data_IF_854320660091
#
_entry.id   IF_854320660091
#
_cell.length_a   1.000
_cell.length_b   1.000
_cell.length_c   1.000
_cell.angle_alpha   90.00
_cell.angle_beta   90.00
_cell.angle_gamma   90.00
#
_symmetry.space_group_name_H-M   'P 1'
#
loop_
_entity.id
_entity.type
_entity.pdbx_description
1 polymer ?
#
# COMPACT_ATOMS: atom_id res chain seq x y z
N UNK A 1 7.83 -7.32 -4.80
CA UNK A 1 9.22 -7.03 -5.34
C UNK A 1 9.09 -5.27 -5.59
N UNK A 2 9.58 -4.32 -5.29
CA UNK A 2 9.71 -3.41 -5.78
C UNK A 2 10.86 -2.88 -6.91
N UNK A 3 10.62 -2.89 -8.06
CA UNK A 3 11.71 -2.36 -9.17
C UNK A 3 11.48 -0.51 -8.89
N UNK A 4 12.54 -0.21 -9.29
CA UNK A 4 12.79 1.26 -9.67
C UNK A 4 13.80 1.49 -10.92
N UNK A 5 12.93 2.07 -12.45
CA UNK A 5 13.34 2.04 -13.74
C UNK A 5 13.18 3.56 -13.97
N UNK A 6 13.91 3.66 -14.64
CA UNK A 6 13.91 5.25 -15.73
C UNK A 6 12.27 4.98 -16.59
N UNK A 7 11.50 5.73 -16.54
CA UNK A 7 10.44 5.94 -17.29
C UNK A 7 11.05 5.65 -18.89
N UNK A 8 11.90 5.78 -19.44
CA UNK A 8 12.01 5.20 -20.50
C UNK A 8 11.98 4.02 -20.92
N UNK A 9 12.39 3.13 -19.46
CA UNK A 9 12.83 1.89 -20.23
C UNK A 9 11.32 0.88 -19.49
N UNK A 10 10.32 1.66 -19.71
CA UNK A 10 8.92 1.36 -19.13
C UNK A 10 8.27 0.28 -20.23
N UNK A 11 8.77 1.08 -21.33
CA UNK A 11 7.78 0.12 -22.40
C UNK A 11 8.85 -1.06 -22.87
N UNK A 12 10.09 -1.42 -22.75
CA UNK A 12 10.73 -2.35 -22.79
C UNK A 12 10.68 -3.55 -21.30
N UNK A 13 10.87 -3.23 -20.05
CA UNK A 13 10.30 -3.88 -19.09
C UNK A 13 8.79 -4.26 -19.25
N UNK A 14 7.77 -3.72 -19.55
CA UNK A 14 6.49 -4.75 -19.79
C UNK A 14 6.38 -5.86 -20.55
N UNK A 15 7.35 -5.50 -21.50
CA UNK A 15 7.57 -6.52 -23.08
C UNK A 15 9.06 -7.31 -22.41
N UNK A 16 9.24 -7.54 -21.16
CA UNK A 16 10.49 -8.26 -20.97
C UNK A 16 10.11 -9.82 -21.28
N UNK A 17 10.86 -10.93 -20.78
CA UNK A 17 11.12 -12.26 -20.20
C UNK A 17 10.25 -12.58 -18.97
N UNK A 18 10.49 -11.35 -18.10
CA UNK A 18 9.96 -11.63 -16.71
C UNK A 18 8.27 -11.74 -16.59
N UNK A 19 7.74 -10.35 -17.18
CA UNK A 19 6.61 -10.07 -17.28
C UNK A 19 6.04 -10.79 -17.75
N UNK A 20 6.26 -11.04 -19.37
CA UNK A 20 5.48 -12.06 -19.76
C UNK A 20 5.23 -13.50 -19.17
N UNK A 21 6.49 -14.15 -18.05
CA UNK A 21 6.00 -14.86 -17.65
C UNK A 21 5.43 -15.14 -16.45
N UNK A 22 4.76 -13.61 -15.55
CA UNK A 22 4.15 -13.98 -14.73
C UNK A 22 2.70 -13.95 -15.82
N UNK A 23 2.86 -13.33 -16.98
CA UNK A 23 1.43 -13.50 -17.22
C UNK A 23 0.84 -14.69 -18.07
N UNK A 24 2.01 -15.58 -18.99
CA UNK A 24 1.52 -16.96 -18.93
C UNK A 24 1.04 -17.76 -18.09
N UNK A 25 1.35 -17.25 -16.02
CA UNK A 25 0.66 -18.20 -14.97
C UNK A 25 -0.14 -17.35 -14.53
N UNK A 26 -1.08 -16.51 -14.65
CA UNK A 26 -2.20 -15.65 -14.51
C UNK A 26 -2.85 -15.86 -15.47
N UNK A 27 -4.33 -15.87 -14.59
CA UNK A 27 -5.37 -15.94 -14.98
C UNK A 27 -6.12 -14.63 -15.63
N UNK A 28 -5.74 -13.26 -14.38
CA UNK A 28 -5.59 -11.98 -14.97
C UNK A 28 -5.27 -11.28 -14.34
N UNK A 29 -4.56 -9.55 -15.20
CA UNK A 29 -3.71 -9.04 -14.66
C UNK A 29 -4.31 -7.78 -14.31
N UNK A 30 -4.41 -7.20 -13.48
CA UNK A 30 -4.25 -5.70 -12.44
C UNK A 30 -3.38 -5.21 -13.17
N UNK A 31 -3.53 -4.08 -13.75
CA UNK A 31 -2.61 -2.65 -13.86
C UNK A 31 -3.14 -0.89 -13.77
N UNK A 32 -2.50 -0.77 -12.81
CA UNK A 32 -3.04 0.85 -11.98
C UNK A 32 -1.33 1.94 -12.30
N UNK A 33 -1.52 2.98 -12.80
CA UNK A 33 -1.04 3.76 -13.07
C UNK A 33 -1.23 5.13 -12.21
N UNK A 34 -0.17 5.68 -11.25
CA UNK A 34 -0.20 5.93 -9.86
C UNK A 34 0.50 7.41 -10.08
N UNK A 35 -0.21 8.47 -9.69
CA UNK A 35 0.59 9.46 -9.41
C UNK A 35 0.48 9.75 -7.98
N UNK A 36 1.56 10.39 -7.29
CA UNK A 36 1.73 10.35 -5.74
C UNK A 36 1.56 11.32 -4.96
N UNK A 37 0.70 11.05 -4.20
CA UNK A 37 -0.27 12.47 -3.62
C UNK A 37 0.79 12.54 -2.22
N UNK A 38 1.25 11.98 -1.44
CA UNK A 38 2.05 12.15 -0.29
C UNK A 38 2.38 10.80 -0.14
N UNK A 39 3.33 11.12 0.86
CA UNK A 39 4.82 9.69 1.10
C UNK A 39 5.01 10.04 2.79
N UNK A 40 4.86 9.07 3.71
CA UNK A 40 5.63 9.39 4.85
C UNK A 40 6.38 7.94 5.21
N UNK A 41 7.31 8.00 5.73
CA UNK A 41 9.19 7.23 5.99
C UNK A 41 9.26 6.78 4.48
N UNK A 42 10.04 5.31 4.78
CA UNK A 42 11.02 4.68 3.72
C UNK A 42 10.43 3.48 3.29
N UNK A 43 10.63 3.14 2.24
CA UNK A 43 10.93 1.44 1.47
C UNK A 43 12.56 0.45 1.76
N UNK A 44 12.69 0.36 2.57
CA UNK A 44 14.13 -0.13 2.90
C UNK A 44 15.43 1.29 2.48
N UNK A 45 15.03 1.61 3.61
CA UNK A 45 16.32 2.86 3.69
C UNK A 45 15.90 3.95 2.11
N UNK A 46 15.14 3.74 1.60
CA UNK A 46 15.27 4.65 0.40
C UNK A 46 13.71 5.32 0.85
N UNK A 47 13.24 6.76 -0.07
CA UNK A 47 12.01 7.17 -0.76
C UNK A 47 11.74 6.97 -2.15
N UNK A 48 11.75 5.66 -2.27
CA UNK A 48 11.02 5.39 -3.52
C UNK A 48 9.84 6.24 -4.39
N UNK A 49 9.05 7.05 -3.49
CA UNK A 49 7.87 7.47 -4.33
C UNK A 49 8.23 9.05 -4.01
N UNK A 50 8.16 10.97 -5.10
CA UNK A 50 8.16 11.61 -4.79
C UNK A 50 6.93 12.21 -4.58
N UNK A 51 6.32 13.03 -4.07
CA UNK A 51 5.23 13.76 -4.02
C UNK A 51 4.77 14.85 -5.83
N UNK A 52 4.28 14.35 -6.44
CA UNK A 52 3.68 15.46 -7.47
C UNK A 52 2.97 16.59 -7.44
N UNK A 53 2.93 17.55 -8.09
CA UNK A 53 2.13 18.19 -8.15
C UNK A 53 0.43 18.44 -8.89
N UNK A 54 -0.80 18.58 -8.37
CA UNK A 54 -1.89 18.21 -8.65
C UNK A 54 -2.48 19.74 -8.82
N UNK A 55 -2.85 19.52 -10.41
CA UNK A 55 -3.65 21.36 -10.35
C UNK A 55 -5.19 21.70 -9.77
N UNK A 56 -5.39 20.88 -9.32
CA UNK A 56 -6.88 20.53 -9.41
C UNK A 56 -6.77 18.93 -7.79
N UNK A 57 -7.72 19.23 -6.82
CA UNK A 57 -8.14 18.56 -5.28
C UNK A 57 -8.23 17.51 -6.53
N UNK A 58 -7.63 16.29 -5.80
CA UNK A 58 -8.06 14.94 -6.76
C UNK A 58 -9.49 14.47 -6.11
N UNK A 59 -10.21 14.23 -6.80
CA UNK A 59 -11.66 13.69 -5.94
C UNK A 59 -11.91 12.46 -6.93
N UNK A 60 -11.21 11.19 -7.18
CA UNK A 60 -11.45 10.36 -7.47
C UNK A 60 -10.46 8.62 -6.93
N UNK A 61 -10.65 7.74 -7.54
CA UNK A 61 -9.98 6.77 -6.84
C UNK A 61 -8.86 7.08 -6.47
N UNK A 62 -8.04 6.57 -5.08
CA UNK A 62 -6.88 6.59 -4.19
C UNK A 62 -6.55 5.13 -4.44
N UNK A 63 -5.15 5.09 -4.32
CA UNK A 63 -4.44 3.95 -3.83
C UNK A 63 -3.55 4.00 -2.62
N UNK A 64 -3.61 3.35 -1.63
CA UNK A 64 -2.86 3.81 -0.46
C UNK A 64 -1.61 2.60 -0.51
N UNK A 65 -0.96 2.70 -0.45
CA UNK A 65 0.35 1.63 -0.03
C UNK A 65 1.12 1.78 1.61
N UNK A 66 0.35 0.88 2.50
CA UNK A 66 1.34 0.85 3.77
C UNK A 66 2.31 -0.45 3.86
N UNK A 67 3.85 0.03 4.43
CA UNK A 67 4.86 -1.11 4.44
C UNK A 67 4.79 -1.02 6.33
N UNK A 68 5.23 -1.89 6.76
CA UNK A 68 5.85 -1.78 7.71
C UNK A 68 7.06 -2.97 8.15
N UNK A 69 7.81 -2.51 8.57
CA UNK A 69 9.09 -3.87 9.41
C UNK A 69 9.17 -3.71 10.38
N UNK A 70 8.58 -4.63 11.49
CA UNK A 70 8.26 -4.99 12.57
C UNK A 70 10.01 -5.54 13.11
N UNK A 71 10.36 -4.64 14.53
CA UNK A 71 11.50 -5.30 15.19
C UNK A 71 11.33 -6.94 15.36
N UNK A 72 12.30 -7.26 15.60
CA UNK A 72 12.26 -8.85 15.75
C UNK A 72 11.93 -9.37 16.94
N UNK A 73 11.98 -9.09 17.64
CA UNK A 73 11.52 -9.15 19.08
C UNK A 73 10.04 -8.77 19.27
N UNK A 74 9.31 -7.64 18.42
CA UNK A 74 8.53 -7.49 18.48
C UNK A 74 7.01 -7.99 18.00
N UNK A 75 7.61 -9.01 17.24
CA UNK A 75 6.52 -9.91 16.36
C UNK A 75 5.61 -10.53 16.84
N UNK A 76 5.62 -11.00 18.35
CA UNK A 76 4.47 -11.72 18.79
C UNK A 76 3.78 -10.48 19.39
N UNK A 77 3.43 -9.88 19.88
CA UNK A 77 3.39 -8.72 20.68
C UNK A 77 2.58 -7.86 18.94
N UNK A 78 2.59 -7.79 17.96
CA UNK A 78 2.58 -6.96 17.01
C UNK A 78 1.38 -8.05 16.10
N UNK A 79 2.01 -8.82 15.99
CA UNK A 79 0.99 -10.27 15.54
C UNK A 79 -0.28 -10.30 16.62
N UNK A 80 -1.00 -10.15 17.68
CA UNK A 80 -1.52 -10.61 18.45
C UNK A 80 -2.87 -8.95 18.42
N UNK A 81 -1.85 -7.71 18.24
CA UNK A 81 -2.64 -6.68 17.77
C UNK A 81 -3.30 -5.79 16.37
N UNK A 82 -3.17 -6.76 15.63
CA UNK A 82 -3.43 -6.83 14.20
C UNK A 82 -4.66 -7.35 13.65
N UNK A 83 -5.31 -8.52 14.25
CA UNK A 83 -6.42 -8.84 13.38
C UNK A 83 -7.37 -8.06 13.85
N UNK A 84 -7.78 -7.40 14.51
CA UNK A 84 -8.65 -5.92 14.50
C UNK A 84 -8.73 -4.82 13.60
N UNK A 85 -7.57 -4.68 12.90
CA UNK A 85 -7.17 -3.77 12.25
C UNK A 85 -7.50 -4.29 10.72
N UNK A 86 -7.29 -5.75 10.70
CA UNK A 86 -7.62 -6.00 9.16
C UNK A 86 -8.59 -6.54 8.45
N UNK A 87 -9.46 -6.98 10.02
CA UNK A 87 -10.99 -6.96 10.12
C UNK A 87 -11.96 -5.80 9.47
N UNK A 88 -11.32 -4.26 10.56
CA UNK A 88 -11.78 -3.07 10.34
C UNK A 88 -11.75 -2.61 8.25
N UNK A 89 -10.63 -2.57 8.10
CA UNK A 89 -9.98 -2.36 6.74
C UNK A 89 -10.70 -3.38 5.59
N UNK A 90 -11.31 -4.42 6.09
CA UNK A 90 -12.45 -5.06 4.82
C UNK A 90 -14.02 -4.68 5.23
N UNK A 91 -14.12 -4.40 6.02
CA UNK A 91 -15.40 -3.67 6.41
C UNK A 91 -15.47 -2.05 6.14
N UNK A 92 -14.42 -0.91 5.74
CA UNK A 92 -14.14 0.10 5.65
C UNK A 92 -14.91 0.64 4.55
N UNK A 93 -15.89 1.57 4.57
CA UNK A 93 -16.61 2.30 3.59
C UNK A 93 -15.73 2.81 2.65
N UNK A 94 -16.01 2.62 1.26
CA UNK A 94 -15.43 3.05 0.31
C UNK A 94 -14.13 2.46 -0.33
N UNK A 95 -14.07 1.04 0.72
CA UNK A 95 -12.87 0.14 0.24
C UNK A 95 -13.36 -0.41 -1.16
N UNK A 96 -12.36 -0.19 -2.26
CA UNK A 96 -12.44 -1.35 -3.36
C UNK A 96 -11.78 -2.49 -3.05
N UNK A 97 -10.57 -2.64 -3.00
CA UNK A 97 -10.01 -4.03 -2.46
C UNK A 97 -8.75 -3.62 -2.26
N UNK A 98 -8.55 -4.50 -1.52
CA UNK A 98 -7.02 -4.55 -0.41
C UNK A 98 -6.67 -6.11 -0.42
N UNK A 99 -5.04 -6.32 -0.95
CA UNK A 99 -4.26 -7.07 -0.82
C UNK A 99 -2.87 -6.95 -0.06
N UNK A 100 -2.55 -7.86 0.18
CA UNK A 100 -0.98 -8.58 1.01
C UNK A 100 -0.19 -8.46 0.20
N UNK A 101 0.66 -7.24 0.59
CA UNK A 101 2.31 -7.37 0.31
C UNK A 101 3.23 -8.00 1.55
N UNK A 102 3.67 -9.10 0.77
CA UNK A 102 4.97 -9.91 1.51
C UNK A 102 5.66 -10.49 1.38
N UNK A 103 6.46 -11.20 1.63
CA UNK A 103 7.35 -12.38 1.68
C UNK A 103 6.41 -13.67 2.40
N UNK A 104 6.64 -14.64 2.02
CA UNK A 104 6.52 -15.83 2.68
C UNK A 104 7.88 -16.47 2.86
N UNK A 105 7.94 -17.02 4.46
CA UNK A 105 6.86 -16.98 5.56
C UNK A 105 7.26 -15.93 6.53
N UNK A 106 7.95 -14.75 6.16
CA UNK A 106 7.66 -13.59 7.28
C UNK A 106 7.07 -12.69 7.60
N UNK A 107 5.59 -13.30 6.61
CA UNK A 107 4.08 -12.86 6.94
C UNK A 107 4.23 -10.77 6.09
N UNK A 108 2.54 -10.46 6.32
CA UNK A 108 2.14 -9.06 5.98
C UNK A 108 3.02 -7.84 5.90
N UNK A 109 4.32 -7.41 5.16
CA UNK A 109 5.25 -6.50 5.24
C UNK A 109 4.17 -5.18 5.08
N UNK A 110 2.88 -5.33 4.48
CA UNK A 110 2.20 -4.04 3.60
C UNK A 110 1.07 -4.77 3.54
N UNK A 111 -0.13 -3.44 2.96
CA UNK A 111 -0.84 -3.57 2.23
C UNK A 111 -1.03 -2.53 0.90
N UNK A 112 -1.28 -3.18 -0.21
CA UNK A 112 -2.01 -2.39 -1.43
C UNK A 112 -3.33 -2.09 -1.44
N UNK A 113 -3.99 -0.95 -0.59
CA UNK A 113 -5.52 -0.87 -1.06
C UNK A 113 -5.83 0.08 -2.64
N UNK A 114 -7.24 0.08 -2.61
CA UNK A 114 -8.19 0.84 -3.55
C UNK A 114 -9.30 1.86 -2.88
N UNK A 115 -9.57 2.81 -2.81
CA UNK A 115 -10.35 3.41 -2.18
C UNK A 115 -11.05 4.15 -3.22
N UNK A 116 -12.55 4.68 -3.18
CA UNK A 116 -13.24 5.33 -3.89
C UNK A 116 -13.24 6.49 -4.19
N UNK A 117 -12.42 7.23 -2.80
CA UNK A 117 -12.82 8.67 -2.79
C UNK A 117 -10.77 9.32 -1.73
N UNK A 118 -10.87 10.28 -2.27
CA UNK A 118 -9.38 10.43 -0.78
C UNK A 118 -10.05 10.61 0.70
N UNK A 119 -11.74 10.95 0.60
CA UNK A 119 -12.43 11.14 1.76
C UNK A 119 -12.66 9.60 2.38
N UNK A 120 -12.51 8.55 1.95
CA UNK A 120 -13.36 7.21 2.51
C UNK A 120 -12.12 6.84 3.13
N UNK A 121 -10.50 6.68 2.33
CA UNK A 121 -9.30 6.70 3.00
C UNK A 121 -9.06 7.26 4.04
N UNK A 122 -9.45 8.69 4.24
CA UNK A 122 -9.36 9.57 5.70
C UNK A 122 -9.66 9.18 6.58
N UNK A 123 -11.22 9.06 6.08
CA UNK A 123 -12.55 8.53 7.05
C UNK A 123 -11.56 7.44 7.96
N UNK A 124 -11.50 6.26 7.20
CA UNK A 124 -10.72 5.14 7.43
C UNK A 124 -10.15 5.15 8.92
N UNK A 125 -8.72 5.97 7.97
CA UNK A 125 -7.46 6.23 9.07
C UNK A 125 -7.68 7.11 10.19
N UNK A 126 -8.97 8.16 10.07
CA UNK A 126 -8.47 8.80 11.17
C UNK A 126 -9.94 8.82 12.27
N UNK A 127 -11.05 7.62 11.90
CA UNK A 127 -12.14 7.63 12.42
C UNK A 127 -12.03 6.25 12.78
N UNK A 128 -11.81 5.06 12.51
CA UNK A 128 -11.76 3.82 13.08
C UNK A 128 -11.17 3.94 14.37
N UNK A 129 -11.90 3.32 15.07
CA UNK A 129 -11.38 2.92 16.34
C UNK A 129 -10.28 2.02 16.86
N UNK A 130 -10.87 1.14 16.01
CA UNK A 130 -9.50 0.02 15.90
C UNK A 130 -8.20 0.45 15.31
N UNK A 131 -8.07 1.54 14.33
CA UNK A 131 -7.33 2.12 13.81
C UNK A 131 -6.21 3.45 14.54
N UNK A 132 -7.19 3.91 15.04
CA UNK A 132 -6.83 4.87 16.41
C UNK A 132 -6.18 3.97 17.71
N UNK A 133 -6.91 2.94 18.33
CA UNK A 133 -6.11 1.83 18.87
C UNK A 133 -5.02 1.35 18.49
N UNK A 134 -4.51 1.04 17.08
CA UNK A 134 -3.20 0.47 16.11
C UNK A 134 -2.26 1.72 16.50
N UNK A 135 -2.43 2.38 16.13
CA UNK A 135 -1.80 3.86 16.15
C UNK A 135 -1.28 3.99 17.01
N UNK A 136 -2.38 4.34 18.34
CA UNK A 136 -1.41 4.28 19.63
C UNK A 136 -0.71 2.80 20.17
N UNK A 137 -0.94 2.18 19.65
CA UNK A 137 -0.18 1.00 20.06
C UNK A 137 0.73 0.89 19.66
N UNK A 138 1.05 1.29 18.16
CA UNK A 138 2.29 1.88 17.51
C UNK A 138 3.27 2.54 18.28
N UNK A 139 2.67 3.49 18.71
CA UNK A 139 3.36 5.10 19.33
C UNK A 139 3.91 4.31 20.52
N UNK A 140 2.81 3.21 21.66
CA UNK A 140 3.62 2.86 22.93
C UNK A 140 4.42 1.94 22.58
N UNK A 141 4.08 0.61 21.60
CA UNK A 141 5.06 -0.18 21.55
C UNK A 141 6.07 0.03 20.91
N UNK A 142 6.29 0.61 20.19
CA UNK A 142 7.76 1.33 18.94
C UNK A 142 7.84 0.06 18.11
N UNK A 143 7.25 -0.77 18.14
CA UNK A 143 7.69 -2.08 16.86
C UNK A 143 7.65 -1.90 15.46
N UNK A 144 8.07 -1.05 14.92
CA UNK A 144 8.18 -0.66 13.92
C UNK A 144 9.88 -0.64 13.53
N UNK A 145 10.80 -1.49 13.11
CA UNK A 145 11.86 -0.68 12.54
C UNK A 145 12.24 0.26 11.47
N UNK A 146 11.08 0.52 10.57
CA UNK A 146 10.63 0.89 9.29
C UNK A 146 8.93 1.22 9.35
N UNK A 147 8.87 2.12 8.76
CA UNK A 147 7.37 2.11 7.84
C UNK A 147 7.54 3.08 6.90
N UNK A 148 6.51 2.69 5.71
CA UNK A 148 5.95 3.97 4.99
C UNK A 148 4.28 3.64 4.71
N UNK A 149 3.94 5.06 4.33
CA UNK A 149 2.42 5.21 4.29
C UNK A 149 2.24 6.12 2.80
N UNK A 150 1.83 5.66 1.63
CA UNK A 150 2.01 6.12 0.45
C UNK A 150 0.91 6.20 -0.08
N UNK A 151 0.14 7.45 -0.26
CA UNK A 151 -1.19 7.99 -0.93
C UNK A 151 -0.98 8.31 -2.64
N UNK A 152 -1.37 7.48 -3.44
CA UNK A 152 -1.39 7.84 -5.11
C UNK A 152 -2.77 8.51 -5.36
N UNK A 153 -2.94 8.80 -6.30
CA UNK A 153 -4.28 9.18 -7.36
C UNK A 153 -3.70 8.08 -8.60
N UNK A 154 -5.39 7.66 -8.45
CA UNK A 154 -5.17 6.85 -9.78
C UNK A 154 -5.06 7.57 -11.58
N UNK A 155 -4.01 7.36 -11.70
CA UNK A 155 -4.22 8.63 -13.34
C UNK A 155 -5.10 7.45 -14.16
N UNK A 156 -4.43 5.99 -14.29
CA UNK A 156 -5.11 5.18 -15.50
C UNK A 156 -5.40 4.00 -14.67
N UNK A 157 -6.72 2.68 -15.14
CA UNK A 157 -6.67 1.52 -14.55
C UNK A 157 -6.93 0.17 -15.75
N UNK A 158 -6.51 -0.11 -15.98
CA UNK A 158 -6.30 -1.69 -16.53
C UNK A 158 -6.67 -3.03 -16.16
N UNK A 159 -7.51 -3.84 -16.43
CA UNK A 159 -7.98 -5.49 -16.39
C UNK A 159 -8.52 -5.86 -14.94
N UNK A 160 -8.41 -6.46 -13.67
CA UNK A 160 -8.99 -6.64 -12.97
C UNK A 160 -8.42 -7.57 -11.96
N UNK A 161 -8.79 -6.78 -10.64
CA UNK A 161 -8.42 -7.50 -9.34
C UNK A 161 -9.09 -9.07 -9.51
#
# INVERSE_FOLDING_TARGET
MLVTILESDLASFNNSKLVKRWDNKSSKRYQVVLKNIAVQGKWSGKSPFLPELFETPWNRKVVAITRARIKWHKNPIFWRSVPPVTVSLKEANGLISAIGIGEAPIGLQGTFSIWESPAAIRTFAYQGAAHKAAIAATAREKWYAEELFARFAVIDESGSL
#
